data_IF_298224018220
#
_entry.id   IF_298224018220
#
_cell.length_a   1.000
_cell.length_b   1.000
_cell.length_c   1.000
_cell.angle_alpha   90.00
_cell.angle_beta   90.00
_cell.angle_gamma   90.00
#
_symmetry.space_group_name_H-M   'P 1'
#
loop_
_entity.id
_entity.type
_entity.pdbx_description
1 polymer ?
#
# COMPACT_ATOMS: atom_id res chain seq x y z
N UNK A 1 7.57 -6.25 -4.31
CA UNK A 1 8.25 -5.40 -5.52
C UNK A 1 7.65 -4.51 -5.80
N UNK A 2 8.68 -3.32 -5.71
CA UNK A 2 8.38 -2.07 -6.12
C UNK A 2 9.49 -0.86 -6.50
N UNK A 3 8.86 -0.46 -8.02
CA UNK A 3 9.67 0.76 -8.13
C UNK A 3 10.20 2.00 -7.22
N UNK A 4 11.52 2.72 -7.27
CA UNK A 4 11.87 3.10 -6.03
C UNK A 4 11.37 4.66 -6.11
N UNK A 5 10.88 5.30 -7.36
CA UNK A 5 10.65 6.81 -7.43
C UNK A 5 9.05 6.79 -7.76
N UNK A 6 8.49 5.48 -7.16
CA UNK A 6 6.75 6.01 -7.09
C UNK A 6 5.92 6.31 -5.98
N UNK A 7 4.75 6.37 -5.79
CA UNK A 7 3.82 7.26 -4.83
C UNK A 7 2.66 6.52 -5.50
N UNK A 8 1.56 6.29 -4.06
CA UNK A 8 0.34 5.98 -4.11
C UNK A 8 0.27 4.92 -4.62
N UNK A 9 1.02 3.80 -4.38
CA UNK A 9 1.47 2.12 -4.77
C UNK A 9 1.00 2.38 -6.64
N UNK A 10 1.55 3.11 -7.42
CA UNK A 10 1.68 3.18 -8.78
C UNK A 10 2.94 2.19 -9.09
N UNK A 11 2.67 1.55 -10.21
CA UNK A 11 4.01 -0.06 -10.26
C UNK A 11 4.10 -0.87 -9.42
N UNK A 12 3.58 -0.87 -7.85
CA UNK A 12 4.04 -1.56 -6.87
C UNK A 12 2.93 -2.87 -7.08
N UNK A 13 3.94 -4.22 -6.83
CA UNK A 13 3.43 -5.48 -6.46
C UNK A 13 3.40 -6.21 -5.42
N UNK A 14 2.47 -6.49 -4.44
CA UNK A 14 2.56 -7.53 -3.54
C UNK A 14 3.14 -9.01 -4.38
N UNK A 15 3.87 -9.60 -3.94
CA UNK A 15 3.82 -11.11 -4.48
C UNK A 15 4.00 -11.75 -3.27
N UNK A 16 2.43 -12.89 -2.52
CA UNK A 16 2.31 -13.79 -1.78
C UNK A 16 2.80 -14.76 -1.67
N UNK A 17 3.44 -15.20 -0.57
CA UNK A 17 3.88 -16.73 -0.51
C UNK A 17 3.09 -17.50 -1.78
N UNK A 18 4.56 -18.58 -2.04
CA UNK A 18 3.98 -18.90 -3.07
C UNK A 18 3.51 -18.80 -4.95
N UNK A 19 4.26 -16.99 -4.81
CA UNK A 19 4.19 -16.53 -5.99
C UNK A 19 4.28 -17.50 -7.22
N UNK A 20 4.23 -17.65 -8.30
CA UNK A 20 4.62 -18.51 -9.76
C UNK A 20 5.74 -17.33 -10.21
N UNK A 21 7.06 -17.79 -10.48
CA UNK A 21 8.17 -17.40 -11.16
C UNK A 21 7.43 -16.31 -12.68
N UNK A 22 6.05 -16.74 -13.17
CA UNK A 22 5.66 -15.58 -14.53
C UNK A 22 5.33 -14.70 -14.14
N UNK A 23 4.25 -14.66 -12.42
CA UNK A 23 3.55 -13.60 -11.94
C UNK A 23 4.88 -12.66 -11.63
N UNK A 24 6.22 -13.18 -10.19
CA UNK A 24 7.22 -12.40 -10.53
C UNK A 24 7.70 -11.54 -11.92
N UNK A 25 8.43 -12.24 -12.72
CA UNK A 25 8.49 -11.64 -13.58
C UNK A 25 7.53 -10.58 -14.38
N UNK A 26 6.14 -10.69 -14.60
CA UNK A 26 5.11 -9.63 -15.14
C UNK A 26 5.31 -8.39 -13.95
N UNK A 27 5.41 -8.81 -12.42
CA UNK A 27 5.54 -7.32 -11.72
C UNK A 27 6.87 -7.19 -11.99
N UNK A 28 7.95 -7.35 -12.37
CA UNK A 28 9.48 -6.94 -12.70
C UNK A 28 8.76 -5.71 -13.70
N UNK A 29 8.31 -6.16 -14.85
CA UNK A 29 8.56 -5.82 -16.15
C UNK A 29 7.57 -4.35 -15.71
N UNK A 30 6.66 -4.67 -15.12
CA UNK A 30 5.75 -3.65 -14.51
C UNK A 30 6.12 -2.39 -13.83
N UNK A 31 6.83 -2.79 -13.00
CA UNK A 31 8.12 -2.18 -11.89
C UNK A 31 8.93 -1.13 -12.89
N UNK A 32 9.51 -1.89 -13.69
CA UNK A 32 10.34 -1.28 -14.69
C UNK A 32 9.71 0.16 -15.71
N UNK A 33 8.54 -0.42 -15.91
CA UNK A 33 8.10 0.44 -16.69
C UNK A 33 7.39 2.32 -16.08
N UNK A 34 8.23 2.40 -14.75
CA UNK A 34 7.35 3.36 -13.74
C UNK A 34 9.05 3.96 -13.13
N UNK A 35 10.05 3.23 -13.41
CA UNK A 35 11.45 3.54 -12.68
C UNK A 35 13.07 2.96 -13.25
N UNK A 36 14.06 3.36 -13.25
CA UNK A 36 15.04 2.40 -13.57
C UNK A 36 15.29 1.84 -12.99
N UNK A 37 14.81 2.03 -11.25
CA UNK A 37 15.49 0.74 -10.48
C UNK A 37 14.15 0.28 -9.77
N UNK A 38 14.69 -0.60 -9.53
CA UNK A 38 13.49 -1.75 -8.18
C UNK A 38 13.81 -2.41 -7.35
N UNK A 39 13.30 -2.18 -6.19
CA UNK A 39 13.42 -2.67 -4.69
C UNK A 39 12.30 -3.95 -4.96
N UNK A 40 13.23 -5.13 -4.29
CA UNK A 40 12.52 -6.34 -3.81
C UNK A 40 12.85 -6.66 -2.90
N UNK A 41 11.58 -7.28 -2.05
CA UNK A 41 11.15 -7.37 -0.19
C UNK A 41 10.76 -8.19 0.02
N UNK A 42 10.83 -9.19 0.89
CA UNK A 42 10.39 -10.05 1.47
C UNK A 42 9.06 -9.71 1.94
N UNK A 43 7.92 -10.14 1.58
CA UNK A 43 6.47 -10.27 2.09
C UNK A 43 6.41 -9.99 3.54
N UNK A 44 5.84 -9.51 4.32
CA UNK A 44 5.76 -9.70 5.81
C UNK A 44 4.08 -9.62 6.12
N UNK A 45 3.61 -10.44 6.32
CA UNK A 45 2.49 -10.51 6.54
C UNK A 45 1.68 -9.75 8.00
N UNK A 46 0.88 -9.18 8.17
CA UNK A 46 0.09 -8.53 9.45
C UNK A 46 -0.12 -7.04 8.50
N UNK A 47 -0.26 -5.96 10.02
CA UNK A 47 -0.53 -4.80 9.59
C UNK A 47 -0.12 -4.26 9.50
N UNK A 48 0.56 -2.66 9.07
CA UNK A 48 1.29 -1.80 8.81
C UNK A 48 1.03 -0.74 10.02
N UNK A 49 2.10 -0.60 10.83
CA UNK A 49 1.99 0.47 11.66
C UNK A 49 2.71 1.27 12.05
N UNK A 50 2.53 2.66 11.90
CA UNK A 50 4.08 3.76 11.76
C UNK A 50 3.97 4.38 13.89
N UNK A 51 4.99 4.10 13.68
CA UNK A 51 5.77 4.56 15.01
C UNK A 51 6.25 6.03 15.03
N UNK A 52 5.64 7.18 15.96
CA UNK A 52 6.72 8.31 15.66
C UNK A 52 7.29 8.33 17.25
N UNK A 53 8.61 7.91 17.39
CA UNK A 53 9.56 8.36 18.26
C UNK A 53 9.75 9.57 18.34
N UNK A 54 10.41 9.86 19.69
CA UNK A 54 10.81 11.64 19.77
C UNK A 54 11.53 11.13 21.07
N UNK A 55 13.42 11.08 21.42
CA UNK A 55 13.98 11.05 22.08
C UNK A 55 14.17 9.20 22.47
N UNK A 56 14.16 8.99 23.69
CA UNK A 56 13.58 7.12 23.44
C UNK A 56 12.50 6.85 23.86
N UNK A 57 11.34 7.93 23.82
CA UNK A 57 9.90 7.47 23.76
C UNK A 57 9.22 7.37 22.26
N UNK A 58 8.48 6.11 22.43
CA UNK A 58 6.90 6.31 21.73
C UNK A 58 6.19 6.73 21.72
N UNK A 59 5.80 7.81 21.30
CA UNK A 59 4.90 9.09 21.82
C UNK A 59 3.26 8.66 21.45
N UNK A 60 3.65 8.30 19.59
CA UNK A 60 2.67 7.41 18.86
C UNK A 60 2.70 6.43 18.24
N UNK A 61 1.36 6.01 18.21
CA UNK A 61 1.02 5.19 17.12
C UNK A 61 0.21 4.80 16.03
N UNK A 62 0.46 4.55 14.93
CA UNK A 62 -1.04 5.26 13.79
C UNK A 62 -1.12 3.85 12.69
N UNK A 63 -2.43 3.60 12.39
CA UNK A 63 -2.41 2.44 12.11
C UNK A 63 -2.97 3.39 10.52
N UNK A 64 -2.75 2.50 9.28
CA UNK A 64 -2.63 3.39 8.10
C UNK A 64 -4.16 2.57 7.81
N UNK A 65 -5.50 3.05 7.07
CA UNK A 65 -6.18 2.33 6.63
C UNK A 65 -6.56 2.97 5.31
N UNK A 66 -6.58 2.19 3.95
CA UNK A 66 -7.26 2.89 2.58
C UNK A 66 -8.32 3.58 2.88
N UNK A 67 -8.38 4.55 2.37
CA UNK A 67 -9.41 5.71 1.76
C UNK A 67 -10.96 4.37 1.82
N UNK A 68 -11.70 5.30 2.58
CA UNK A 68 -12.96 3.97 2.41
C UNK A 68 -14.51 5.06 3.18
N UNK A 69 -15.50 4.06 2.65
CA UNK A 69 -16.70 4.85 3.61
C UNK A 69 -17.98 3.63 3.69
N UNK A 70 -18.66 3.61 4.77
CA UNK A 70 -19.52 2.75 5.39
C UNK A 70 -20.76 2.75 4.20
N UNK A 71 -21.38 1.80 3.90
CA UNK A 71 -22.89 2.27 3.27
C UNK A 71 -23.71 1.71 4.39
N UNK A 72 -24.54 3.34 4.16
CA UNK A 72 -26.18 2.95 5.24
C UNK A 72 -27.04 2.41 4.54
N UNK A 73 -27.02 2.20 3.16
CA UNK A 73 -27.90 2.04 2.51
C UNK A 73 -29.32 2.31 2.09
N UNK A 74 -29.04 4.05 2.21
CA UNK A 74 -29.47 5.21 2.03
C UNK A 74 -29.06 6.22 0.72
N UNK A 75 -27.35 6.65 1.34
CA UNK A 75 -27.42 7.22 0.30
C UNK A 75 -26.15 6.49 -1.13
N UNK A 76 -25.43 7.54 -2.11
CA UNK A 76 -24.79 6.57 -2.93
C UNK A 76 -23.35 6.95 -2.30
N UNK A 77 -22.38 6.20 -3.35
CA UNK A 77 -21.11 6.62 -2.66
C UNK A 77 -20.70 7.83 -2.86
N UNK A 78 -21.25 8.93 -3.62
CA UNK A 78 -20.44 9.74 -4.38
C UNK A 78 -21.16 11.05 -2.33
N UNK A 79 -22.04 10.56 -1.98
CA UNK A 79 -22.87 11.73 -0.99
C UNK A 79 -21.94 11.15 0.09
N UNK A 80 -21.72 9.68 0.54
CA UNK A 80 -20.77 8.80 1.96
C UNK A 80 -19.48 9.82 1.77
N UNK A 81 -19.05 9.89 0.72
CA UNK A 81 -17.73 10.36 0.10
C UNK A 81 -17.60 11.88 0.85
N UNK A 82 -18.61 12.42 0.15
CA UNK A 82 -18.65 13.90 0.62
C UNK A 82 -19.04 14.24 1.53
N UNK A 83 -20.19 13.49 2.72
CA UNK A 83 -19.82 13.23 4.29
C UNK A 83 -18.62 13.12 5.26
N UNK A 84 -17.78 12.84 4.48
CA UNK A 84 -16.73 11.95 5.22
C UNK A 84 -15.04 13.38 4.82
N UNK A 85 -15.39 13.88 4.19
CA UNK A 85 -14.47 14.93 3.63
C UNK A 85 -15.18 16.20 4.26
#
# INVERSE_FOLDING_TARGET
MKPVTTNFGIGISVLPPRTSEEDAKKAIKIAFNHSESIIVEEFAEGNEYRFLVIGEETVAVCNRIPANVTGDGIHTIQDLVSFKN
#
